data_IF_444349939204
#
_entry.id   IF_444349939204
#
_cell.length_a   1.000
_cell.length_b   1.000
_cell.length_c   1.000
_cell.angle_alpha   90.00
_cell.angle_beta   90.00
_cell.angle_gamma   90.00
#
_symmetry.space_group_name_H-M   'P 1'
#
loop_
_entity.id
_entity.type
_entity.pdbx_description
1 polymer ?
#
# COMPACT_ATOMS: atom_id res chain seq x y z
N UNK A 1 -6.58 -8.60 6.86
CA UNK A 1 -5.88 -7.43 6.78
C UNK A 1 -4.89 -7.40 5.61
N UNK A 2 -4.72 -6.99 4.67
CA UNK A 2 -3.08 -7.33 3.69
C UNK A 2 -1.86 -6.94 4.17
N UNK A 3 -0.84 -8.06 3.76
CA UNK A 3 0.67 -7.84 4.97
C UNK A 3 1.39 -6.39 4.40
N UNK A 4 0.55 -5.98 2.92
CA UNK A 4 1.12 -4.65 2.80
C UNK A 4 0.75 -3.17 3.14
N UNK A 5 -0.64 -3.45 3.98
CA UNK A 5 -1.05 -2.35 4.57
C UNK A 5 -0.22 -1.40 5.53
N UNK A 6 0.87 -1.53 5.83
CA UNK A 6 1.84 -0.38 6.10
C UNK A 6 2.36 0.72 4.72
N UNK A 7 2.30 -0.05 3.29
CA UNK A 7 2.96 0.97 2.86
C UNK A 7 1.55 2.20 2.02
N UNK A 8 0.72 1.11 1.99
CA UNK A 8 -0.75 1.71 0.98
C UNK A 8 -0.84 3.02 2.60
N UNK A 9 -0.84 2.68 3.94
CA UNK A 9 -1.00 4.16 5.10
C UNK A 9 -0.22 4.97 4.76
N UNK A 10 1.37 4.44 4.54
CA UNK A 10 2.30 5.63 4.15
C UNK A 10 2.16 6.67 2.80
N UNK A 11 1.66 6.10 1.62
CA UNK A 11 1.32 6.41 0.80
C UNK A 11 0.23 7.81 0.72
N UNK A 12 -0.81 7.16 2.13
CA UNK A 12 -2.13 8.10 1.86
C UNK A 12 -1.66 9.44 3.05
N UNK A 13 -0.78 9.05 3.84
CA UNK A 13 -0.19 9.75 4.58
C UNK A 13 0.75 11.02 4.06
N UNK A 14 1.64 10.29 2.79
CA UNK A 14 2.91 11.20 2.09
C UNK A 14 2.02 12.14 1.39
N UNK A 15 0.50 12.02 0.59
CA UNK A 15 -0.44 13.22 -0.36
C UNK A 15 -1.40 13.72 0.42
N UNK A 16 -1.49 13.52 2.34
CA UNK A 16 -1.78 14.69 3.05
C UNK A 16 -3.28 13.83 3.39
N UNK A 17 -3.62 12.51 2.51
CA UNK A 17 -5.05 11.83 2.84
C UNK A 17 -5.43 11.36 4.46
N UNK A 18 -6.03 11.33 4.68
CA UNK A 18 -6.17 10.31 6.28
C UNK A 18 -6.44 8.80 5.67
N UNK A 19 -5.74 8.16 7.06
CA UNK A 19 -6.24 6.44 7.17
C UNK A 19 -7.57 6.36 7.28
N UNK A 20 -8.26 5.84 6.72
CA UNK A 20 -9.75 5.34 6.32
C UNK A 20 -10.25 4.22 5.95
N UNK A 21 -11.18 3.89 6.11
CA UNK A 21 -11.74 2.29 5.36
C UNK A 21 -12.12 2.34 3.81
N UNK A 22 -12.30 3.36 3.21
CA UNK A 22 -12.99 4.00 1.98
C UNK A 22 -11.03 4.23 1.60
N UNK A 23 -10.67 5.01 2.08
CA UNK A 23 -9.39 5.03 1.21
C UNK A 23 -8.37 3.51 1.27
N UNK A 24 -8.29 3.20 2.01
CA UNK A 24 -7.93 1.66 2.26
C UNK A 24 -8.05 0.70 1.10
N UNK A 25 -9.76 1.03 1.24
CA UNK A 25 -10.87 -0.21 0.44
C UNK A 25 -10.22 0.13 -1.20
N UNK A 26 -9.95 1.30 -1.55
CA UNK A 26 -9.59 1.77 -2.47
C UNK A 26 -8.11 1.62 -2.95
N UNK A 27 -6.99 1.22 -1.99
CA UNK A 27 -6.10 1.16 -2.80
C UNK A 27 -6.37 -0.26 -2.88
N UNK A 28 -6.68 -1.00 -1.98
CA UNK A 28 -6.83 -2.92 -2.22
C UNK A 28 -7.05 -3.10 -3.30
N UNK A 29 -8.21 -2.21 -3.98
CA UNK A 29 -8.50 -2.46 -5.42
C UNK A 29 -7.75 -2.20 -6.13
N UNK A 30 -7.51 -1.00 -6.18
CA UNK A 30 -6.26 -0.20 -7.29
C UNK A 30 -5.20 -1.20 -7.23
N UNK A 31 -3.93 -1.52 -5.77
CA UNK A 31 -3.13 -2.72 -5.95
C UNK A 31 -3.99 -4.02 -6.83
N UNK A 32 -4.80 -4.81 -6.36
CA UNK A 32 -5.27 -5.63 -6.85
C UNK A 32 -5.53 -5.73 -8.49
N UNK A 33 -6.24 -4.47 -9.36
CA UNK A 33 -6.11 -4.49 -10.44
C UNK A 33 -4.83 -4.21 -11.47
N UNK A 34 -4.05 -3.77 -10.69
CA UNK A 34 -2.66 -3.43 -11.30
C UNK A 34 -1.82 -4.89 -11.33
N UNK A 35 -1.90 -5.44 -10.43
CA UNK A 35 -1.04 -6.85 -10.41
C UNK A 35 0.24 -7.01 -10.64
N UNK A 36 1.10 -5.28 -10.76
CA UNK A 36 2.21 -5.19 -10.83
C UNK A 36 3.35 -6.58 -10.02
N UNK A 37 4.07 -6.65 -10.60
CA UNK A 37 5.38 -7.61 -10.14
C UNK A 37 6.94 -6.80 -9.78
N UNK A 38 6.52 -5.77 -10.21
CA UNK A 38 7.88 -4.67 -10.21
C UNK A 38 8.21 -4.33 -8.22
N UNK A 39 9.60 -4.27 -8.20
CA UNK A 39 9.62 -4.14 -6.99
C UNK A 39 10.04 -3.27 -6.12
N UNK A 40 8.74 -2.63 -5.33
CA UNK A 40 8.64 -2.02 -4.50
C UNK A 40 7.97 -0.84 -5.19
N UNK A 41 6.93 -1.75 -6.29
CA UNK A 41 6.25 -0.58 -7.39
C UNK A 41 4.74 -1.08 -7.16
N UNK A 42 3.69 -1.47 -6.52
CA UNK A 42 2.66 -1.80 -6.58
C UNK A 42 1.56 -1.32 -7.81
N UNK A 43 1.75 0.01 -7.81
CA UNK A 43 0.91 0.65 -8.76
C UNK A 43 1.70 1.29 -9.93
N UNK A 44 2.87 0.80 -10.24
CA UNK A 44 3.32 0.80 -11.80
C UNK A 44 3.61 2.25 -12.00
N UNK A 45 4.36 3.11 -11.05
CA UNK A 45 5.14 4.38 -11.37
C UNK A 45 5.90 4.17 -11.90
N UNK A 46 6.36 4.91 -13.04
CA UNK A 46 7.11 5.43 -13.72
C UNK A 46 8.36 6.37 -13.25
N UNK A 47 8.16 6.39 -11.90
CA UNK A 47 8.71 8.21 -11.21
C UNK A 47 10.67 7.62 -11.22
N UNK A 48 11.41 7.98 -12.10
CA UNK A 48 12.57 8.03 -11.96
C UNK A 48 13.44 8.75 -10.48
N UNK A 49 13.31 7.30 -9.63
CA UNK A 49 14.29 7.76 -8.40
C UNK A 49 15.72 7.17 -8.40
N UNK A 50 16.64 8.15 -7.97
CA UNK A 50 17.94 7.73 -7.87
C UNK A 50 17.84 6.02 -7.08
N UNK A 51 18.74 5.10 -8.10
CA UNK A 51 19.48 3.78 -7.95
C UNK A 51 17.97 2.93 -8.23
N UNK A 52 17.05 3.86 -8.87
CA UNK A 52 15.58 2.72 -9.31
C UNK A 52 16.14 2.23 -10.67
N UNK A 53 15.73 1.03 -11.01
CA UNK A 53 15.99 0.28 -12.41
C UNK A 53 14.78 0.21 -13.60
N UNK A 54 14.69 -0.01 -14.33
CA UNK A 54 13.99 0.25 -15.35
C UNK A 54 13.23 -1.24 -15.06
N UNK A 55 11.84 -1.58 -15.00
CA UNK A 55 11.41 -2.86 -15.10
C UNK A 55 10.94 -3.63 -16.47
N UNK A 56 10.23 -2.81 -17.43
CA UNK A 56 9.54 -2.72 -18.75
C UNK A 56 9.69 -1.97 -19.53
N UNK A 57 9.63 -2.01 -20.49
CA UNK A 57 9.82 -0.38 -22.08
C UNK A 57 9.07 0.37 -21.51
N UNK A 58 7.50 0.19 -20.91
CA UNK A 58 7.29 1.01 -20.18
C UNK A 58 7.55 1.95 -19.30
N UNK A 59 9.05 1.84 -19.09
CA UNK A 59 9.33 2.66 -17.94
C UNK A 59 8.87 2.41 -16.35
N UNK A 60 8.41 1.49 -16.50
CA UNK A 60 7.69 1.37 -15.09
C UNK A 60 8.78 1.01 -14.29
N UNK A 61 9.54 1.30 -13.04
CA UNK A 61 10.33 1.68 -12.39
C UNK A 61 10.25 -0.04 -11.40
N UNK A 62 11.46 -0.50 -11.02
CA UNK A 62 12.06 -1.40 -9.78
C UNK A 62 12.87 -0.05 -8.49
N UNK A 63 12.30 -0.07 -7.31
CA UNK A 63 13.06 1.03 -6.11
C UNK A 63 13.22 -0.44 -4.93
N UNK A 64 14.43 0.63 -4.99
CA UNK A 64 15.64 0.20 -4.31
C UNK A 64 15.28 -0.69 -2.41
N UNK A 65 14.13 0.06 -1.99
CA UNK A 65 13.05 -0.24 -0.99
C UNK A 65 11.57 0.02 -0.63
N UNK A 66 11.06 -0.11 0.43
CA UNK A 66 9.89 0.27 0.49
C UNK A 66 9.52 1.94 0.66
N UNK A 67 10.63 2.80 1.23
CA UNK A 67 10.25 4.09 1.55
C UNK A 67 10.55 4.70 0.09
N UNK A 68 12.11 4.04 -0.77
CA UNK A 68 12.06 4.96 -2.22
C UNK A 68 10.66 4.42 -2.94
N UNK A 69 10.04 3.52 -3.12
CA UNK A 69 8.86 3.23 -3.86
C UNK A 69 7.66 3.72 -2.86
N UNK A 70 7.73 4.10 -1.92
CA UNK A 70 6.35 5.61 -1.29
C UNK A 70 6.92 6.50 -1.77
N UNK A 71 7.47 7.50 -1.82
CA UNK A 71 8.00 8.30 -2.40
C UNK A 71 8.07 8.63 -3.30
N UNK A 72 8.32 7.36 -4.38
CA UNK A 72 8.05 7.58 -5.85
C UNK A 72 6.43 7.30 -6.06
N UNK A 73 5.57 6.83 -5.47
CA UNK A 73 4.23 6.83 -5.68
C UNK A 73 3.42 8.24 -5.13
N UNK A 74 4.36 8.45 -4.03
CA UNK A 74 3.50 10.13 -3.69
C UNK A 74 3.99 10.87 -4.90
N UNK A 75 5.19 11.37 -5.15
CA UNK A 75 5.72 12.19 -6.09
C UNK A 75 4.91 11.87 -7.40
N UNK A 76 4.38 10.72 -7.75
CA UNK A 76 3.43 10.45 -8.66
C UNK A 76 2.63 11.20 -8.47
N UNK A 77 1.34 11.04 -7.34
CA UNK A 77 0.25 10.98 -7.24
C UNK A 77 -0.01 12.83 -6.96
N UNK A 78 1.27 13.38 -6.70
CA UNK A 78 1.11 14.79 -6.53
C UNK A 78 1.16 15.74 -7.47
N UNK A 79 1.55 14.88 -9.09
CA UNK A 79 1.63 15.28 -10.16
C UNK A 79 0.19 16.10 -10.42
N UNK A 80 -0.77 17.56 -11.23
CA UNK A 80 -1.50 17.82 -11.56
C UNK A 80 -2.47 17.25 -12.28
N UNK A 81 -1.95 16.25 -13.26
CA UNK A 81 -2.86 15.17 -13.76
C UNK A 81 -3.27 14.15 -13.14
N UNK A 82 -3.35 14.08 -11.75
CA UNK A 82 -3.74 12.92 -10.89
C UNK A 82 -4.23 13.52 -9.92
N UNK A 83 -4.75 14.36 -9.83
CA UNK A 83 -5.24 15.84 -8.56
C UNK A 83 -6.61 15.25 -7.92
N UNK A 84 -7.78 15.32 -9.36
CA UNK A 84 -8.61 14.30 -8.85
C UNK A 84 -9.01 13.27 -7.74
N UNK A 85 -7.72 12.21 -8.23
CA UNK A 85 -7.14 10.75 -7.24
C UNK A 85 -7.04 11.54 -5.75
N UNK A 86 -6.28 12.39 -5.74
CA UNK A 86 -5.55 13.09 -4.45
C UNK A 86 -6.74 13.59 -3.96
N UNK A 87 -7.66 14.45 -4.50
CA UNK A 87 -8.94 15.62 -3.86
C UNK A 87 -9.97 14.56 -3.34
N UNK A 88 -9.97 13.52 -4.00
CA UNK A 88 -10.85 12.35 -3.80
C UNK A 88 -10.49 11.32 -1.98
N UNK A 89 -9.47 11.17 -2.57
CA UNK A 89 -8.48 10.54 -0.64
C UNK A 89 -8.54 11.28 0.20
N UNK A 90 -8.12 12.92 -0.52
CA UNK A 90 -8.17 13.94 0.85
C UNK A 90 -9.47 13.93 1.38
N UNK A 91 -10.72 14.02 0.63
CA UNK A 91 -11.85 13.69 1.47
C UNK A 91 -12.56 12.19 1.53
N UNK A 92 -12.04 11.41 2.08
CA UNK A 92 -11.88 10.04 1.69
C UNK A 92 -13.73 9.44 1.79
N UNK A 93 -13.90 10.05 0.20
CA UNK A 93 -14.33 9.73 -0.28
C UNK A 93 -14.59 8.43 -0.90
N UNK A 94 -16.25 7.60 -0.96
CA UNK A 94 -16.64 6.34 -1.65
C UNK A 94 -15.87 5.59 -2.37
N UNK A 95 -15.55 4.66 -2.35
CA UNK A 95 -14.25 4.54 -3.09
C UNK A 95 -14.23 4.12 -4.31
N UNK A 96 -16.10 4.05 -4.65
CA UNK A 96 -16.07 4.11 -6.28
C UNK A 96 -15.93 5.38 -6.92
N UNK A 97 -15.61 6.34 -5.97
CA UNK A 97 -15.85 7.73 -6.55
C UNK A 97 -14.59 7.99 -6.75
N UNK A 98 -13.33 7.69 -6.11
CA UNK A 98 -11.81 7.43 -6.05
C UNK A 98 -11.77 6.70 -7.35
N UNK A 99 -12.21 5.13 -7.57
CA UNK A 99 -11.82 4.91 -9.11
C UNK A 99 -12.47 5.34 -10.17
N UNK A 100 -13.64 6.62 -9.98
CA UNK A 100 -13.92 7.07 -11.00
C UNK A 100 -12.71 8.17 -11.31
N UNK A 101 -12.09 8.70 -10.60
CA UNK A 101 -11.38 9.68 -10.56
C UNK A 101 -9.96 9.17 -11.22
N UNK A 102 -10.04 7.53 -10.79
CA UNK A 102 -8.57 6.89 -11.56
C UNK A 102 -8.88 6.70 -13.15
N UNK A 103 -9.67 6.41 -13.03
CA UNK A 103 -10.63 5.75 -14.92
C UNK A 103 -10.09 7.15 -15.55
N UNK A 104 -10.77 8.46 -14.86
CA UNK A 104 -11.02 9.93 -15.79
C UNK A 104 -9.22 10.16 -15.96
N UNK A 105 -7.84 9.51 -15.18
CA UNK A 105 -6.80 9.98 -15.27
C UNK A 105 -6.17 9.28 -16.31
N UNK A 106 -5.02 9.82 -16.27
CA UNK A 106 -4.22 9.25 -17.49
C UNK A 106 -3.15 7.72 -16.54
N UNK A 107 -3.62 7.63 -15.21
CA UNK A 107 -3.03 6.28 -14.55
C UNK A 107 -3.56 5.59 -15.48
N UNK A 108 -3.01 4.35 -15.56
CA UNK A 108 -3.01 3.13 -16.72
C UNK A 108 -4.33 2.35 -16.14
N UNK A 109 -4.48 1.72 -15.10
CA UNK A 109 -5.30 1.21 -14.76
C UNK A 109 -6.82 0.92 -15.10
N UNK A 110 -6.92 2.13 -15.62
CA UNK A 110 -8.92 2.52 -16.20
C UNK A 110 -9.61 1.83 -15.71
N UNK A 111 -10.82 1.40 -15.71
CA UNK A 111 -12.07 0.71 -15.11
C UNK A 111 -11.92 -0.20 -14.48
N UNK A 112 -10.62 -0.65 -13.84
CA UNK A 112 -10.46 -2.27 -13.59
C UNK A 112 -10.57 -2.44 -11.93
N UNK A 113 -10.19 -1.12 -11.00
CA UNK A 113 -10.33 -0.98 -10.13
C UNK A 113 -11.90 -0.52 -9.32
N UNK A 114 -12.43 -0.39 -10.47
CA UNK A 114 -13.99 -0.18 -10.09
C UNK A 114 -14.37 -1.56 -10.60
N UNK A 115 -13.99 -2.03 -11.83
CA UNK A 115 -14.30 -4.00 -11.08
C UNK A 115 -14.20 -4.66 -10.23
N UNK A 116 -13.36 -4.58 -9.69
CA UNK A 116 -12.63 -5.38 -7.98
C UNK A 116 -13.33 -4.56 -7.42
N UNK A 117 -13.39 -3.00 -6.96
CA UNK A 117 -14.74 -2.43 -5.93
C UNK A 117 -15.91 -3.12 -6.51
N UNK A 118 -16.73 -3.78 -7.40
CA UNK A 118 -17.71 -3.83 -7.36
C UNK A 118 -18.13 -5.54 -7.19
N UNK A 119 -16.93 -6.30 -7.29
CA UNK A 119 -16.95 -7.75 -6.44
C UNK A 119 -16.28 -7.20 -4.79
N UNK A 120 -15.74 -6.49 -4.77
CA UNK A 120 -15.98 -6.49 -3.13
C UNK A 120 -17.46 -6.38 -2.49
N UNK A 121 -18.10 -5.28 -3.15
CA UNK A 121 -19.29 -5.29 -2.84
C UNK A 121 -20.48 -6.00 -3.27
N UNK A 122 -20.23 -7.30 -3.89
CA UNK A 122 -20.99 -8.56 -4.09
C UNK A 122 -20.42 -9.78 -3.10
N UNK A 123 -19.23 -9.35 -2.45
CA UNK A 123 -19.16 -10.05 -1.31
C UNK A 123 -17.85 -10.76 -1.04
N UNK A 124 -17.10 -10.23 -2.93
CA UNK A 124 -15.36 -10.90 -2.56
C UNK A 124 -14.49 -10.01 -1.52
N UNK A 125 -13.67 -10.80 -0.84
CA UNK A 125 -12.67 -10.53 -0.31
C UNK A 125 -11.02 -9.61 -0.82
N UNK A 126 -10.77 -8.54 -0.46
CA UNK A 126 -9.67 -8.12 -1.13
C UNK A 126 -8.34 -8.62 -1.11
N UNK A 127 -7.86 -9.27 -2.09
CA UNK A 127 -6.51 -10.30 -2.59
C UNK A 127 -5.77 -9.67 -3.08
N UNK A 128 -5.23 -8.47 -2.60
CA UNK A 128 -3.83 -7.83 -3.52
C UNK A 128 -2.58 -8.97 -3.76
N UNK A 129 -1.99 -8.89 -4.45
CA UNK A 129 -0.72 -9.72 -4.81
C UNK A 129 0.01 -9.22 -3.77
N UNK A 130 1.08 -9.30 -3.02
CA UNK A 130 2.10 -9.36 -2.73
C UNK A 130 3.06 -8.16 -3.19
N UNK A 131 3.58 -7.22 -2.44
CA UNK A 131 4.68 -6.30 -3.03
C UNK A 131 5.23 -6.96 -3.40
N UNK A 132 6.38 -7.23 -4.59
CA UNK A 132 7.61 -7.83 -4.56
C UNK A 132 8.49 -6.91 -3.98
N UNK A 133 9.46 -7.70 -3.25
CA UNK A 133 10.31 -7.18 -2.42
C UNK A 133 11.83 -7.64 -3.10
N UNK A 134 12.72 -7.24 -3.06
CA UNK A 134 14.25 -6.97 -3.74
C UNK A 134 14.55 -8.09 -3.00
N UNK A 135 14.93 -9.52 -3.01
CA UNK A 135 15.33 -10.91 -2.80
C UNK A 135 17.06 -10.66 -3.37
N UNK A 136 18.05 -9.94 -2.49
CA UNK A 136 19.20 -10.70 -2.97
C UNK A 136 19.61 -12.06 -3.29
N UNK A 137 19.88 -12.37 -4.60
CA UNK A 137 20.20 -13.41 -4.76
C UNK A 137 21.68 -13.91 -3.80
N UNK A 138 20.84 -15.25 -3.08
CA UNK A 138 21.75 -15.45 -1.98
C UNK A 138 23.07 -16.41 -2.75
N UNK A 139 24.03 -15.60 -2.25
CA UNK A 139 25.50 -15.86 -2.46
C UNK A 139 25.43 -17.41 -2.55
N UNK A 140 25.48 -18.16 -3.75
CA UNK A 140 25.60 -19.31 -3.26
C UNK A 140 27.05 -19.74 -3.17
N UNK A 141 27.47 -19.68 -1.18
CA UNK A 141 28.41 -19.99 -0.32
C UNK A 141 28.91 -21.25 -1.05
N UNK A 142 29.68 -21.37 -1.76
CA UNK A 142 29.97 -22.78 -2.70
C UNK A 142 31.10 -23.51 -1.04
N UNK A 143 30.12 -23.95 -0.21
CA UNK A 143 31.46 -24.96 1.45
C UNK A 143 32.38 -25.47 0.52
N UNK A 144 33.26 -24.81 -0.20
CA UNK A 144 34.86 -25.51 -0.22
C UNK A 144 34.79 -26.13 0.63
N UNK A 145 35.19 -27.51 1.04
CA UNK A 145 35.63 -28.16 2.95
C UNK A 145 36.45 -27.17 2.94
N UNK A 146 36.63 -26.46 3.97
CA UNK A 146 37.78 -26.35 4.64
C UNK A 146 38.71 -26.97 5.23
N UNK A 147 39.82 -27.41 5.21
CA UNK A 147 40.61 -28.57 5.33
C UNK A 147 41.47 -27.80 6.98
N UNK A 148 40.48 -28.00 7.56
CA UNK A 148 40.57 -27.72 9.25
C UNK A 148 41.80 -27.80 9.51
N UNK A 149 42.99 -27.55 10.10
CA UNK A 149 43.59 -27.61 10.40
C UNK A 149 44.07 -27.09 11.93
N UNK A 150 43.84 -27.61 12.90
CA UNK A 150 43.75 -27.03 14.22
C UNK A 150 44.60 -26.60 14.73
N UNK A 151 44.49 -24.94 15.00
CA UNK A 151 44.92 -23.94 15.54
C UNK A 151 44.28 -23.83 17.34
N UNK A 152 45.35 -23.47 18.64
CA UNK A 152 45.03 -23.75 19.87
C UNK A 152 43.94 -22.43 20.26
N UNK A 153 42.89 -22.35 20.60
CA UNK A 153 41.97 -21.58 21.33
C UNK A 153 43.18 -21.08 22.15
N UNK A 154 43.06 -19.32 22.16
CA UNK A 154 44.02 -18.69 23.13
C UNK A 154 42.20 -18.25 24.20
N UNK A 155 42.16 -18.21 24.77
CA UNK A 155 40.99 -17.94 26.03
C UNK A 155 41.44 -16.42 26.74
N UNK A 156 40.88 -15.40 26.16
CA UNK A 156 40.51 -13.96 26.47
C UNK A 156 39.63 -13.95 27.67
N UNK A 157 40.35 -13.60 29.15
CA UNK A 157 39.57 -12.98 30.02
C UNK A 157 39.36 -12.03 29.58
N UNK A 158 38.05 -11.63 29.92
CA UNK A 158 37.83 -10.02 30.34
C UNK A 158 37.83 -9.66 31.67
N UNK A 159 38.41 -8.63 31.89
CA UNK A 159 38.14 -7.28 33.74
C UNK A 159 37.11 -7.08 33.58
N UNK A 160 36.75 -7.17 34.76
CA UNK A 160 35.50 -6.76 35.53
C UNK A 160 36.03 -5.36 35.89
N UNK A 161 34.71 -3.98 35.72
CA UNK A 161 34.85 -2.54 36.10
C UNK A 161 34.79 -1.62 34.98
N UNK A 162 33.52 -1.53 34.49
CA UNK A 162 32.88 0.39 35.19
C UNK A 162 31.53 0.66 34.41
N UNK A 163 30.85 1.10 35.11
CA UNK A 163 29.14 1.26 35.46
C UNK A 163 28.64 2.29 34.25
N UNK A 164 27.38 1.60 34.42
CA UNK A 164 26.12 2.74 33.94
C UNK A 164 25.98 3.67 32.45
N UNK A 165 24.99 3.19 31.91
CA UNK A 165 23.99 4.58 31.94
C UNK A 165 22.48 3.99 31.90
N UNK A 166 21.75 4.30 33.03
CA UNK A 166 20.34 3.89 32.56
C UNK A 166 19.89 4.44 31.59
N UNK A 167 19.00 4.04 30.71
CA UNK A 167 17.69 5.16 30.58
C UNK A 167 15.81 4.17 30.43
N UNK A 168 15.35 4.47 31.36
CA UNK A 168 14.22 3.71 31.74
C UNK A 168 13.14 4.69 31.11
N UNK A 169 12.01 3.84 30.35
CA UNK A 169 10.93 4.68 30.35
C UNK A 169 10.44 3.48 29.64
N UNK A 170 9.08 3.51 30.66
CA UNK A 170 7.56 2.28 30.21
C UNK A 170 7.16 3.00 30.06
N UNK A 171 6.36 2.04 28.74
CA UNK A 171 5.56 2.66 27.94
C UNK A 171 3.58 1.95 28.45
N UNK A 172 2.88 3.03 28.80
CA UNK A 172 1.47 2.54 29.18
C UNK A 172 0.94 3.58 28.25
N UNK A 173 -0.14 3.23 27.49
CA UNK A 173 -1.61 3.70 27.04
C UNK A 173 -2.25 2.60 26.47
N UNK A 174 -2.99 2.13 27.14
CA UNK A 174 -4.42 1.34 26.96
C UNK A 174 -5.61 2.32 26.85
N UNK A 175 -6.28 2.44 25.91
CA UNK A 175 -7.94 2.33 26.00
C UNK A 175 -8.28 3.89 24.89
N UNK A 176 -8.11 3.39 23.67
CA UNK A 176 -9.27 4.25 23.13
C UNK A 176 -9.67 4.08 21.31
N UNK A 177 -9.76 2.67 21.26
CA UNK A 177 -10.14 1.71 19.88
C UNK A 177 -11.08 1.75 19.59
N UNK A 178 -11.73 1.48 20.45
CA UNK A 178 -12.60 0.28 20.71
C UNK A 178 -14.52 0.87 20.30
N UNK A 179 -14.43 2.12 20.86
CA UNK A 179 -15.93 2.51 20.33
C UNK A 179 -16.25 3.49 18.88
N UNK A 180 -14.78 4.16 18.32
CA UNK A 180 -15.06 4.40 16.80
C UNK A 180 -15.92 3.08 15.78
N UNK A 181 -15.21 1.95 15.76
CA UNK A 181 -15.41 1.28 14.86
C UNK A 181 -16.88 0.16 14.81
N UNK A 182 -17.74 0.68 16.00
CA UNK A 182 -18.85 0.38 15.75
C UNK A 182 -19.99 1.69 14.95
N UNK A 183 -19.45 2.52 15.24
CA UNK A 183 -20.60 3.80 15.32
C UNK A 183 -20.12 3.68 13.40
N UNK A 184 -19.29 3.52 12.83
CA UNK A 184 -19.35 4.00 11.46
C UNK A 184 -20.01 2.48 10.72
N UNK A 185 -20.13 1.43 11.09
CA UNK A 185 -20.49 0.07 10.75
C UNK A 185 -21.73 0.56 10.02
N UNK A 186 -22.45 1.06 10.79
CA UNK A 186 -24.33 1.37 11.31
C UNK A 186 -24.55 2.25 10.04
N UNK A 187 -23.57 3.15 9.76
CA UNK A 187 -23.38 4.66 8.90
C UNK A 187 -23.32 3.95 7.71
N UNK A 188 -22.44 3.12 6.82
CA UNK A 188 -21.71 2.95 5.85
C UNK A 188 -23.11 2.12 4.96
N UNK A 189 -23.90 0.99 6.28
CA UNK A 189 -24.87 0.38 5.51
C UNK A 189 -26.33 1.01 5.05
N UNK A 190 -26.38 2.19 5.72
CA UNK A 190 -27.64 3.62 5.25
C UNK A 190 -27.39 4.05 4.12
N UNK A 191 -25.80 4.73 3.93
CA UNK A 191 -26.00 5.52 3.04
C UNK A 191 -25.83 4.29 1.24
N UNK A 192 -25.54 3.37 1.63
CA UNK A 192 -25.33 2.55 0.32
C UNK A 192 -26.90 2.48 -0.11
N UNK A 193 -27.78 2.23 0.53
CA UNK A 193 -29.44 2.02 0.35
C UNK A 193 -29.78 3.29 -0.36
N UNK A 194 -29.21 4.45 -0.58
CA UNK A 194 -29.24 5.74 -0.76
C UNK A 194 -29.48 5.80 -2.30
N UNK A 195 -28.37 5.23 -2.86
CA UNK A 195 -27.96 5.23 -3.86
C UNK A 195 -28.81 4.34 -5.13
N UNK A 196 -28.90 3.20 -5.15
CA UNK A 196 -29.38 2.22 -6.18
C UNK A 196 -30.73 1.72 -5.16
N UNK A 197 -31.56 1.37 -5.93
CA UNK A 197 -33.41 0.73 -5.40
C UNK A 197 -32.49 -0.70 -5.21
N UNK A 198 -33.28 -1.50 -4.00
CA UNK A 198 -33.07 -3.14 -4.46
C UNK A 198 -33.26 -3.81 -5.81
N UNK A 199 -32.80 -4.50 -6.36
CA UNK A 199 -32.36 -5.13 -7.49
C UNK A 199 -32.17 -4.30 -8.91
N UNK A 200 -31.67 -3.33 -8.76
CA UNK A 200 -30.85 -2.98 -9.98
C UNK A 200 -29.20 -3.27 -9.85
N UNK A 201 -28.54 -3.61 -10.58
CA UNK A 201 -26.96 -3.68 -10.93
C UNK A 201 -26.58 -2.27 -11.23
N UNK A 202 -25.66 -2.06 -10.76
CA UNK A 202 -25.17 -0.44 -11.81
C UNK A 202 -24.30 -0.97 -12.68
N UNK A 203 -24.44 -0.58 -13.41
CA UNK A 203 -23.89 -0.41 -15.46
C UNK A 203 -23.18 0.52 -14.78
N UNK A 204 -21.53 0.81 -15.73
CA UNK A 204 -20.87 1.59 -16.05
C UNK A 204 -21.74 3.32 -16.38
N UNK A 205 -22.76 3.33 -17.26
CA UNK A 205 -23.57 4.43 -17.78
C UNK A 205 -24.24 4.51 -16.69
N UNK A 206 -25.06 4.07 -15.61
CA UNK A 206 -25.78 4.57 -14.97
C UNK A 206 -24.98 5.29 -13.20
N UNK A 207 -23.77 5.21 -13.16
CA UNK A 207 -22.81 6.02 -12.63
C UNK A 207 -22.15 7.52 -13.38
N UNK A 208 -22.11 7.16 -14.42
CA UNK A 208 -21.43 8.61 -15.37
C UNK A 208 -22.86 9.42 -15.49
N UNK A 209 -23.99 9.15 -15.78
CA UNK A 209 -25.59 10.12 -15.73
C UNK A 209 -25.79 10.87 -14.49
N UNK A 210 -25.48 10.18 -13.43
CA UNK A 210 -25.75 10.96 -12.10
C UNK A 210 -25.09 11.96 -11.22
N UNK A 211 -23.76 12.12 -12.07
CA UNK A 211 -22.61 12.73 -11.57
C UNK A 211 -22.69 14.26 -12.42
N UNK A 212 -22.90 14.77 -13.20
CA UNK A 212 -23.81 16.00 -13.33
C UNK A 212 -24.42 16.70 -12.53
#
# INVERSE_FOLDING_TARGET
MAADDPFYKAVLQGIGAPVTSNNLTFLYAWRQAEGASATYNPFNTTWNATGSTVYNSHGVRNYLSATSGIDATVKTLLMDRYSGIVTSLKKSRPPLETAAALTLSKWGTGPLATTVLIGYAAGASPKPPAIAVFVPSTPVVTVVPEVVAAAPVTTFSTPTWLWVVEVSLAATVVGAVGYGLWKDRQLNRQRAALLFKPGQTPTYGNVLQRLR
#
